data_IF_464825359751
#
_entry.id   IF_464825359751
#
_cell.length_a   1.000
_cell.length_b   1.000
_cell.length_c   1.000
_cell.angle_alpha   90.00
_cell.angle_beta   90.00
_cell.angle_gamma   90.00
#
_symmetry.space_group_name_H-M   'P 1'
#
loop_
_entity.id
_entity.type
_entity.pdbx_description
1 polymer ?
#
# COMPACT_ATOMS: atom_id res chain seq x y z
N UNK A 1 -40.32 2.90 -21.89
CA UNK A 1 -39.06 2.20 -21.62
C UNK A 1 -38.58 2.69 -20.27
N UNK A 2 -38.33 2.57 -19.44
CA UNK A 2 -37.63 3.69 -18.36
C UNK A 2 -36.26 4.12 -18.83
N UNK A 3 -35.69 5.21 -18.58
CA UNK A 3 -34.56 5.39 -19.29
C UNK A 3 -33.71 5.12 -18.55
N UNK A 4 -32.77 3.96 -19.42
CA UNK A 4 -31.49 3.64 -18.98
C UNK A 4 -30.42 4.22 -18.49
N UNK A 5 -30.69 4.55 -17.25
CA UNK A 5 -29.93 5.48 -16.40
C UNK A 5 -28.32 4.61 -16.55
N UNK A 6 -27.37 5.16 -16.65
CA UNK A 6 -26.21 4.59 -16.96
C UNK A 6 -25.47 4.45 -15.83
N UNK A 7 -25.29 3.27 -15.11
CA UNK A 7 -24.80 3.32 -14.20
C UNK A 7 -23.24 4.53 -13.48
N UNK A 8 -23.50 4.83 -12.03
CA UNK A 8 -22.54 5.58 -12.00
C UNK A 8 -21.17 5.72 -12.15
N UNK A 9 -19.98 6.12 -13.22
CA UNK A 9 -18.72 5.52 -13.06
C UNK A 9 -18.44 5.21 -11.92
N UNK A 10 -17.69 4.00 -11.94
CA UNK A 10 -17.28 3.46 -11.29
C UNK A 10 -16.00 4.25 -10.57
N UNK A 11 -16.42 4.76 -9.20
CA UNK A 11 -15.34 5.65 -8.33
C UNK A 11 -14.57 4.95 -8.55
N UNK A 12 -12.80 5.87 -8.69
CA UNK A 12 -12.26 5.77 -8.20
C UNK A 12 -11.12 5.33 -7.04
N UNK A 13 -11.60 4.09 -6.90
CA UNK A 13 -11.03 3.35 -5.34
C UNK A 13 -10.12 4.55 -4.16
N UNK A 14 -9.22 4.79 -5.22
CA UNK A 14 -8.14 5.90 -4.65
C UNK A 14 -8.78 7.30 -4.38
N UNK A 15 -10.13 7.67 -4.48
CA UNK A 15 -10.52 8.73 -4.10
C UNK A 15 -10.85 9.50 -2.82
N UNK A 16 -11.43 8.07 -2.28
CA UNK A 16 -11.47 8.11 -0.82
C UNK A 16 -10.77 7.97 0.47
N UNK A 17 -10.45 9.13 1.16
CA UNK A 17 -9.19 8.89 2.26
C UNK A 17 -9.35 7.44 3.26
N UNK A 18 -10.86 7.12 3.45
CA UNK A 18 -11.07 6.08 4.29
C UNK A 18 -10.79 4.73 3.15
N UNK A 19 -10.48 4.93 2.30
CA UNK A 19 -9.92 3.53 1.20
C UNK A 19 -8.78 3.07 1.35
N UNK A 20 -8.28 1.63 1.54
CA UNK A 20 -7.05 1.75 2.08
C UNK A 20 -6.12 1.54 0.27
N UNK A 21 -6.69 1.91 -1.09
CA UNK A 21 -6.24 2.67 -2.21
C UNK A 21 -5.70 4.08 -2.34
N UNK A 22 -6.36 4.59 -0.77
CA UNK A 22 -5.57 5.92 -1.05
C UNK A 22 -4.38 5.84 -0.55
N UNK A 23 -3.84 6.70 -1.56
CA UNK A 23 -2.19 6.97 -1.43
C UNK A 23 -2.30 9.31 -0.88
N UNK A 24 -1.59 9.59 -0.25
CA UNK A 24 -1.70 11.03 0.40
C UNK A 24 -0.71 11.73 -0.79
N UNK A 25 -0.94 13.01 -1.25
CA UNK A 25 -0.12 13.43 -1.62
C UNK A 25 1.48 13.68 -0.88
N UNK A 26 1.64 13.95 -0.15
CA UNK A 26 2.65 14.20 0.90
C UNK A 26 3.41 11.83 0.97
N UNK A 27 2.42 11.03 0.02
CA UNK A 27 3.04 9.75 0.04
C UNK A 27 3.86 9.55 -1.04
N UNK A 28 5.30 9.04 -0.46
CA UNK A 28 6.16 8.61 -1.90
C UNK A 28 7.30 7.85 -1.34
N UNK A 29 8.70 7.29 -2.15
CA UNK A 29 9.01 6.36 -1.62
C UNK A 29 10.22 6.23 -0.33
N UNK A 30 9.83 7.77 0.17
CA UNK A 30 10.44 8.06 1.48
C UNK A 30 10.24 8.29 2.64
N UNK A 31 8.77 8.47 2.17
CA UNK A 31 7.96 9.04 3.33
C UNK A 31 7.48 7.99 4.62
N UNK A 32 8.06 7.16 4.52
CA UNK A 32 7.91 5.72 6.09
C UNK A 32 9.37 5.42 5.95
N UNK A 33 9.66 6.18 7.63
CA UNK A 33 10.98 5.69 7.83
C UNK A 33 10.70 4.95 9.11
N UNK A 34 11.19 3.49 8.95
CA UNK A 34 11.49 2.42 10.09
C UNK A 34 12.77 1.74 11.02
N UNK A 35 12.29 2.42 11.97
CA UNK A 35 13.20 2.36 13.01
C UNK A 35 13.06 0.83 14.25
N UNK A 36 13.68 0.20 14.71
CA UNK A 36 14.90 -0.04 13.92
C UNK A 36 15.07 -0.61 12.60
N UNK A 37 16.47 -0.46 11.68
CA UNK A 37 16.43 -0.81 10.53
C UNK A 37 16.00 -2.44 10.51
N UNK A 38 16.50 -3.40 9.58
CA UNK A 38 16.87 -4.79 9.51
C UNK A 38 18.00 -4.62 9.37
N UNK A 39 18.51 -5.28 10.66
CA UNK A 39 20.07 -5.93 10.80
C UNK A 39 20.39 -7.33 10.43
N UNK A 40 19.46 -7.90 10.20
CA UNK A 40 19.25 -9.59 10.14
C UNK A 40 19.96 -9.90 11.57
N UNK A 41 19.97 -9.48 12.58
CA UNK A 41 19.79 -10.19 13.99
C UNK A 41 18.28 -9.34 14.71
N UNK A 42 17.74 -8.48 14.17
CA UNK A 42 16.18 -8.16 15.03
C UNK A 42 14.85 -7.99 14.12
N UNK A 43 15.08 -8.95 13.27
CA UNK A 43 13.59 -9.09 12.25
C UNK A 43 12.57 -8.89 13.77
N UNK A 44 12.27 -9.20 14.69
CA UNK A 44 11.01 -9.43 15.38
C UNK A 44 10.95 -8.00 16.10
N UNK A 45 11.61 -6.97 16.20
CA UNK A 45 11.64 -5.60 16.44
C UNK A 45 11.32 -4.76 15.46
N UNK A 46 12.45 -4.96 14.20
CA UNK A 46 11.38 -4.59 12.45
C UNK A 46 10.63 -5.09 12.37
N UNK A 47 9.76 -6.17 12.49
CA UNK A 47 8.65 -6.42 12.26
C UNK A 47 7.59 -5.98 12.45
N UNK A 48 7.60 -5.65 13.80
CA UNK A 48 6.76 -4.91 14.84
C UNK A 48 7.05 -3.16 14.43
N UNK A 49 7.98 -2.92 14.21
CA UNK A 49 7.71 -1.22 13.52
C UNK A 49 7.52 -1.09 11.96
N UNK A 50 7.87 -2.05 11.25
CA UNK A 50 6.91 -2.35 9.84
C UNK A 50 5.60 -1.75 9.66
N UNK A 51 5.22 -3.29 10.58
CA UNK A 51 3.71 -3.07 11.04
C UNK A 51 3.13 -2.29 11.41
N UNK A 52 3.63 -1.15 12.21
CA UNK A 52 3.20 0.14 12.92
C UNK A 52 3.06 1.46 11.91
N UNK A 53 4.15 1.14 11.45
CA UNK A 53 4.34 2.13 9.97
C UNK A 53 3.59 1.97 8.61
N UNK A 54 3.12 0.99 8.54
CA UNK A 54 2.44 0.43 7.51
C UNK A 54 0.53 0.65 8.16
N UNK A 55 0.26 0.61 9.26
CA UNK A 55 -0.74 0.34 9.35
C UNK A 55 -1.32 1.82 9.82
N UNK A 56 -0.41 2.55 10.26
CA UNK A 56 -0.62 4.26 10.07
C UNK A 56 -1.05 4.66 8.78
N UNK A 57 -0.65 4.13 7.71
CA UNK A 57 -0.68 4.34 6.53
C UNK A 57 -2.07 3.72 5.63
N UNK A 58 -2.82 2.78 6.18
CA UNK A 58 -4.32 2.03 6.11
C UNK A 58 -3.09 1.05 4.71
N UNK A 59 -1.95 0.73 5.09
CA UNK A 59 -1.41 -0.55 3.88
C UNK A 59 -0.55 -1.90 4.37
N UNK A 60 -0.99 -1.98 5.81
CA UNK A 60 -0.58 -3.30 5.81
C UNK A 60 -1.22 -4.31 5.51
N UNK A 61 -2.48 -4.32 5.16
CA UNK A 61 -3.81 -4.98 4.72
C UNK A 61 -2.94 -5.94 3.55
N UNK A 62 -2.22 -5.10 2.81
CA UNK A 62 -1.47 -4.82 1.39
C UNK A 62 -0.52 -6.60 1.31
N UNK A 63 0.36 -6.05 2.62
CA UNK A 63 1.11 -7.21 3.40
C UNK A 63 0.85 -8.75 3.55
N UNK A 64 0.07 -8.59 4.50
CA UNK A 64 -0.98 -9.69 5.05
C UNK A 64 -1.83 -10.27 4.15
N UNK A 65 -1.96 -9.58 2.54
CA UNK A 65 -2.80 -10.44 1.44
C UNK A 65 -4.12 -10.64 1.76
N UNK A 66 -4.66 -9.83 2.90
CA UNK A 66 -6.15 -9.14 3.13
C UNK A 66 -6.60 -8.34 2.17
N UNK A 67 -5.70 -7.49 1.46
CA UNK A 67 -6.27 -6.67 0.12
C UNK A 67 -5.44 -7.90 -1.29
N UNK A 68 -6.22 -8.93 -1.60
CA UNK A 68 -5.44 -9.83 -2.91
C UNK A 68 -5.24 -8.76 -4.11
N UNK A 69 -4.13 -9.17 -5.42
CA UNK A 69 -4.15 -8.44 -6.38
C UNK A 69 -5.12 -8.80 -7.08
N UNK A 70 -6.18 -7.80 -7.84
CA UNK A 70 -7.28 -7.81 -8.37
C UNK A 70 -6.72 -8.99 -9.53
N UNK A 71 -7.75 -9.71 -10.08
CA UNK A 71 -7.07 -10.96 -10.86
C UNK A 71 -7.61 -10.01 -12.45
N UNK A 72 -8.15 -8.75 -12.94
CA UNK A 72 -8.15 -8.37 -14.23
C UNK A 72 -7.58 -7.29 -14.19
N UNK A 73 -6.53 -7.00 -15.17
CA UNK A 73 -5.87 -6.00 -15.42
C UNK A 73 -6.27 -4.47 -15.84
N UNK A 74 -7.63 -4.87 -16.02
CA UNK A 74 -8.49 -3.64 -16.82
C UNK A 74 -9.15 -3.29 -15.99
N UNK A 75 -9.07 -3.60 -14.75
CA UNK A 75 -9.82 -3.23 -13.44
C UNK A 75 -9.70 -2.20 -12.87
N UNK A 76 -10.18 -0.66 -12.98
CA UNK A 76 -9.46 0.14 -12.12
C UNK A 76 -9.02 0.26 -10.83
N UNK A 77 -9.35 -0.95 -10.29
CA UNK A 77 -8.74 -1.30 -8.80
C UNK A 77 -7.53 -1.54 -8.62
N UNK A 78 -7.13 -2.29 -10.05
CA UNK A 78 -5.60 -2.75 -10.35
C UNK A 78 -4.34 -1.73 -10.23
N UNK A 79 -5.01 -0.32 -10.94
CA UNK A 79 -3.83 0.58 -11.20
C UNK A 79 -3.54 1.40 -9.42
N UNK A 80 -4.82 1.60 -8.84
CA UNK A 80 -4.72 1.77 -7.48
C UNK A 80 -4.08 1.07 -6.96
N UNK A 81 -4.07 -0.39 -7.10
CA UNK A 81 -3.45 -1.40 -5.76
C UNK A 81 -2.09 -1.62 -6.28
N UNK A 82 -1.49 -1.70 -7.37
CA UNK A 82 -0.18 -1.54 -7.90
C UNK A 82 0.45 -0.37 -7.16
N UNK A 83 -0.29 1.02 -7.75
CA UNK A 83 1.13 2.07 -6.61
C UNK A 83 0.63 1.89 -5.73
N UNK A 84 0.19 1.61 -4.78
CA UNK A 84 -0.01 1.43 -2.72
C UNK A 84 1.29 0.32 -3.10
N UNK A 85 0.98 -1.02 -3.75
CA UNK A 85 2.52 -2.00 -3.95
C UNK A 85 3.72 -1.27 -4.13
N UNK A 86 3.82 -0.63 -4.53
CA UNK A 86 5.14 0.10 -5.14
C UNK A 86 5.59 1.25 -4.28
N UNK A 87 4.79 1.77 -3.54
CA UNK A 87 4.98 2.54 -2.15
C UNK A 87 5.72 1.08 -1.19
N UNK A 88 4.17 0.45 -1.23
CA UNK A 88 5.49 -0.37 0.22
C UNK A 88 6.50 -1.47 0.11
N UNK A 89 7.14 -1.80 -1.25
CA UNK A 89 8.04 -2.20 -1.91
C UNK A 89 8.95 -1.19 -1.24
N UNK A 90 9.16 0.06 -1.83
CA UNK A 90 10.44 0.93 -1.49
C UNK A 90 10.07 1.56 -0.06
N UNK A 91 9.05 1.41 0.59
CA UNK A 91 9.33 1.42 2.54
C UNK A 91 9.53 0.19 3.03
N UNK A 92 9.36 -0.91 2.30
CA UNK A 92 10.31 -1.95 2.40
C UNK A 92 11.92 -2.08 2.40
N UNK A 93 12.51 -1.73 1.35
CA UNK A 93 13.50 -1.98 0.77
C UNK A 93 14.37 -0.59 1.76
N UNK A 94 14.13 0.50 1.65
CA UNK A 94 14.21 1.76 2.34
C UNK A 94 14.71 1.37 3.80
N UNK A 95 14.04 -0.30 4.49
CA UNK A 95 13.75 -0.28 5.88
C UNK A 95 15.33 -1.39 5.98
N UNK A 96 15.58 -1.64 5.18
CA UNK A 96 16.67 -2.80 5.33
C UNK A 96 18.02 -1.87 5.14
N UNK A 97 19.04 -2.87 6.05
CA UNK A 97 20.49 -2.05 6.12
C UNK A 97 21.06 -2.66 4.35
N UNK A 98 21.95 -1.54 4.18
CA UNK A 98 22.57 -1.80 2.81
C UNK A 98 23.39 -2.86 2.68
N UNK A 99 24.42 -3.62 4.09
CA UNK A 99 24.91 -4.72 4.07
C UNK A 99 23.80 -6.07 3.80
N UNK A 100 22.91 -6.49 3.97
CA UNK A 100 22.01 -7.00 3.18
C UNK A 100 20.73 -6.79 2.08
N UNK A 101 20.67 -5.47 1.82
CA UNK A 101 20.18 -5.26 0.23
C UNK A 101 21.41 -5.67 -1.02
#
# INVERSE_FOLDING_TARGET
MPPHVAPPPLADPSSDPSSPFFVHSSDGPSTVNVTPVLNGTNYHSWACSMRRALGAKLKFEFLDGSIPMPADAFDPSYRAWNRCNMLIHSWNMNSVDSSIS
#
